data_IF_076759179038
#
_entry.id   IF_076759179038
#
_cell.length_a   1.000
_cell.length_b   1.000
_cell.length_c   1.000
_cell.angle_alpha   90.00
_cell.angle_beta   90.00
_cell.angle_gamma   90.00
#
_symmetry.space_group_name_H-M   'P 1'
#
loop_
_entity.id
_entity.type
_entity.pdbx_description
1 polymer ?
#
# COMPACT_ATOMS: atom_id res chain seq x y z
N UNK A 1 -8.77 10.83 -15.58
CA UNK A 1 -9.87 10.69 -14.73
C UNK A 1 -8.98 10.71 -13.17
N UNK A 2 -8.66 11.71 -12.87
CA UNK A 2 -8.33 12.52 -11.20
C UNK A 2 -7.35 11.64 -10.83
N UNK A 3 -6.06 12.59 -10.83
CA UNK A 3 -5.00 12.23 -10.30
C UNK A 3 -5.02 12.58 -8.54
N UNK A 4 -4.68 11.54 -7.43
CA UNK A 4 -4.90 11.52 -6.32
C UNK A 4 -3.53 11.53 -6.10
N UNK A 5 -3.16 13.38 -5.76
CA UNK A 5 -1.85 12.66 -5.10
C UNK A 5 -1.99 13.24 -3.24
N UNK A 6 -1.08 12.37 -3.22
CA UNK A 6 -0.48 11.89 -1.73
C UNK A 6 -0.56 13.66 -1.04
N UNK A 7 -0.81 13.87 -0.03
CA UNK A 7 -0.86 15.43 0.94
C UNK A 7 0.41 14.97 1.95
N UNK A 8 1.04 15.85 1.34
CA UNK A 8 2.38 16.35 2.11
C UNK A 8 2.37 16.75 3.84
N UNK A 9 2.85 16.45 4.77
CA UNK A 9 2.34 16.84 5.88
C UNK A 9 1.80 16.07 6.69
N UNK A 10 0.79 14.90 5.99
CA UNK A 10 -0.10 14.10 6.58
C UNK A 10 0.35 12.26 7.03
N UNK A 11 -0.70 12.14 7.79
CA UNK A 11 -0.66 10.74 7.77
C UNK A 11 -0.55 9.78 6.79
N UNK A 12 0.76 9.41 6.49
CA UNK A 12 1.34 8.02 5.60
C UNK A 12 1.34 6.49 5.70
N UNK A 13 0.33 6.14 4.93
CA UNK A 13 0.25 4.47 5.17
C UNK A 13 1.38 3.63 5.00
N UNK A 14 2.47 3.41 6.03
CA UNK A 14 3.49 2.66 6.07
C UNK A 14 2.98 0.91 6.43
N UNK A 15 3.77 0.14 5.77
CA UNK A 15 4.12 -1.58 5.46
C UNK A 15 5.27 -1.57 7.04
N UNK A 16 4.91 -2.56 7.75
CA UNK A 16 6.44 -2.64 8.95
C UNK A 16 6.49 -4.57 8.00
N UNK A 17 7.19 -4.54 7.32
CA UNK A 17 8.00 -5.81 6.77
C UNK A 17 8.17 -6.76 7.48
N UNK A 18 9.10 -6.70 8.83
CA UNK A 18 9.21 -7.59 9.33
C UNK A 18 7.86 -8.31 10.04
N UNK A 19 6.97 -7.51 10.63
CA UNK A 19 5.53 -7.95 10.91
C UNK A 19 4.58 -9.08 9.77
N UNK A 20 4.84 -8.50 8.59
CA UNK A 20 4.38 -8.74 7.34
C UNK A 20 4.15 -10.20 7.54
N UNK A 21 3.39 -11.11 7.99
CA UNK A 21 2.96 -12.46 7.40
C UNK A 21 2.52 -13.25 5.81
N UNK A 22 2.09 -12.41 4.94
CA UNK A 22 1.86 -12.26 3.73
C UNK A 22 1.04 -13.08 3.73
N UNK A 23 -0.38 -12.33 4.45
CA UNK A 23 -1.66 -13.00 4.08
C UNK A 23 -2.28 -12.61 3.30
N UNK A 24 -2.29 -11.47 2.18
CA UNK A 24 -2.89 -10.77 1.31
C UNK A 24 -4.03 -10.21 1.66
N UNK A 25 -4.94 -9.72 2.96
CA UNK A 25 -6.09 -9.45 3.28
C UNK A 25 -5.88 -7.57 3.14
N UNK A 26 -4.59 -6.68 3.02
CA UNK A 26 -4.51 -6.24 2.91
C UNK A 26 -5.18 -5.62 1.39
N UNK A 27 -4.55 -6.08 0.70
CA UNK A 27 -4.81 -6.18 -0.68
C UNK A 27 -6.19 -6.53 -1.32
N UNK A 28 -7.02 -7.20 -0.40
CA UNK A 28 -8.36 -7.64 -1.01
C UNK A 28 -9.31 -6.95 -0.30
N UNK A 29 -8.79 -5.94 1.22
CA UNK A 29 -9.64 -5.26 1.84
C UNK A 29 -9.59 -3.56 0.61
N UNK A 30 -8.39 -3.48 0.24
CA UNK A 30 -8.13 -1.92 -0.37
C UNK A 30 -8.92 -1.63 -1.46
N UNK A 31 -9.85 -0.53 -1.12
CA UNK A 31 -10.78 -0.53 -2.23
C UNK A 31 -9.72 0.19 -3.32
N UNK A 32 -8.93 1.29 -3.05
CA UNK A 32 -7.77 1.83 -4.06
C UNK A 32 -6.51 1.40 -4.45
N UNK A 33 -6.45 -0.18 -4.31
CA UNK A 33 -5.83 -0.94 -4.48
C UNK A 33 -4.29 -0.72 -4.90
N UNK A 34 -4.02 0.03 -3.90
CA UNK A 34 -2.45 0.58 -3.73
C UNK A 34 -1.62 -0.58 -2.87
N UNK A 35 -1.70 -2.07 -2.57
CA UNK A 35 -1.38 -2.52 -1.99
C UNK A 35 -0.73 -3.63 -3.47
N UNK A 36 0.47 -4.12 -3.11
CA UNK A 36 0.84 -5.68 -4.02
C UNK A 36 1.60 -6.67 -3.61
N UNK A 37 0.96 -7.68 -2.92
CA UNK A 37 1.94 -8.62 -2.43
C UNK A 37 2.80 -9.44 -3.57
N UNK A 38 4.05 -9.66 -2.93
CA UNK A 38 5.23 -10.08 -3.63
C UNK A 38 5.57 -11.24 -2.94
N UNK A 39 7.03 -11.96 -3.16
CA UNK A 39 7.63 -13.06 -2.98
C UNK A 39 8.58 -12.11 -1.64
N UNK A 40 8.74 -10.92 -1.71
CA UNK A 40 9.09 -10.04 -0.33
C UNK A 40 8.28 -9.76 0.61
N UNK A 41 6.97 -9.98 0.40
CA UNK A 41 5.98 -9.11 1.49
C UNK A 41 4.87 -8.57 0.61
N UNK A 42 4.51 -7.54 1.61
CA UNK A 42 3.56 -6.46 1.09
C UNK A 42 4.18 -5.05 0.72
N UNK A 43 3.84 -5.07 -0.34
CA UNK A 43 4.57 -3.52 -0.67
C UNK A 43 3.13 -2.51 -0.97
N UNK A 44 3.88 -1.31 -0.72
CA UNK A 44 2.82 -0.41 -1.08
C UNK A 44 3.27 0.59 -2.44
N UNK A 45 2.42 0.09 -3.26
CA UNK A 45 2.51 0.80 -4.76
C UNK A 45 1.76 2.29 -4.58
N UNK A 46 2.81 3.26 -4.75
CA UNK A 46 3.10 4.79 -4.37
C UNK A 46 2.02 5.23 -5.81
N UNK A 47 0.88 5.54 -5.39
CA UNK A 47 -0.09 6.20 -6.78
C UNK A 47 0.07 7.39 -7.06
N UNK A 48 1.38 7.96 -6.96
CA UNK A 48 1.91 9.28 -7.43
C UNK A 48 2.78 9.42 -8.42
N UNK A 49 3.51 7.48 -8.53
CA UNK A 49 4.56 7.69 -9.31
C UNK A 49 4.85 6.77 -10.83
#
# INVERSE_FOLDING_TARGET
MHGYRYIDGTATLRVDRQRCVGCGNCTRVCPHRIFALTDKGLEVRDPDL
#
